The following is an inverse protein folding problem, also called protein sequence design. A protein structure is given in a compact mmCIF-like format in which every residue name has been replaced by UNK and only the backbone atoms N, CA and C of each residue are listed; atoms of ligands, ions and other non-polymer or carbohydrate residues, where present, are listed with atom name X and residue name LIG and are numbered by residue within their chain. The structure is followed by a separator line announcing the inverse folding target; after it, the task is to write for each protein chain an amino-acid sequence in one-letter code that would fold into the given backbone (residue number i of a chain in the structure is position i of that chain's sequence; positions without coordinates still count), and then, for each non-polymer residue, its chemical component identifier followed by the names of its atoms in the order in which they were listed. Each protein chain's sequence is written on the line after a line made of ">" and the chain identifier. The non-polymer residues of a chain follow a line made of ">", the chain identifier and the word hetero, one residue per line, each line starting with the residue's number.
data_IF_933490633063
#
_entry.id   IF_933490633063
#
_cell.length_a   1.000
_cell.length_b   1.000
_cell.length_c   1.000
_cell.angle_alpha   90.00
_cell.angle_beta   90.00
_cell.angle_gamma   90.00
#
_symmetry.space_group_name_H-M   'P 1'
#
loop_
_entity.id
_entity.type
_entity.pdbx_description
1 polymer ?
#
# COMPACT_ATOMS: atom_id res chain seq x y z
N UNK A 1 4.70 -25.69 22.64
CA UNK A 1 4.41 -24.17 21.68
C UNK A 1 3.00 -23.94 23.09
N UNK A 2 3.17 -22.53 23.41
CA UNK A 2 2.00 -22.20 24.53
C UNK A 2 0.42 -22.35 23.56
N UNK A 3 -0.27 -22.95 24.70
CA UNK A 3 -1.71 -22.57 24.04
C UNK A 3 -2.21 -21.75 24.06
N UNK A 4 -2.18 -20.35 24.95
CA UNK A 4 -2.44 -18.88 24.94
C UNK A 4 -1.77 -18.52 23.88
N UNK A 5 -0.22 -19.02 23.45
CA UNK A 5 -0.30 -17.79 22.38
C UNK A 5 -0.78 -18.16 21.06
N UNK A 6 -0.83 -19.60 20.81
CA UNK A 6 -1.81 -19.83 19.73
C UNK A 6 -3.32 -19.55 19.91
N UNK A 7 -4.24 -18.83 20.77
CA UNK A 7 -5.05 -18.27 21.42
C UNK A 7 -4.86 -17.02 20.46
N UNK A 8 -3.75 -16.49 21.07
CA UNK A 8 -3.53 -14.77 20.94
C UNK A 8 -3.41 -14.62 19.42
N UNK A 9 -2.86 -15.76 18.30
CA UNK A 9 -2.58 -15.68 17.44
C UNK A 9 -3.76 -15.54 16.41
N UNK A 10 -4.61 -16.69 16.84
CA UNK A 10 -5.86 -16.89 16.58
C UNK A 10 -6.59 -15.89 16.40
N UNK A 11 -6.81 -15.08 17.87
CA UNK A 11 -7.65 -13.36 17.68
C UNK A 11 -6.97 -12.69 16.86
N UNK A 12 -5.85 -12.60 16.82
CA UNK A 12 -4.74 -11.59 15.69
C UNK A 12 -5.17 -11.70 14.22
N UNK A 13 -5.20 -13.43 13.80
CA UNK A 13 -5.54 -12.94 12.64
C UNK A 13 -7.34 -13.40 11.97
N UNK A 14 -7.88 -13.11 13.04
CA UNK A 14 -9.49 -13.56 12.73
C UNK A 14 -9.59 -11.70 12.44
N UNK A 15 -9.41 -11.21 13.22
CA UNK A 15 -9.50 -9.50 12.97
C UNK A 15 -8.58 -9.13 11.76
N UNK A 16 -7.73 -9.39 11.23
CA UNK A 16 -7.06 -9.28 10.20
C UNK A 16 -7.89 -9.77 8.76
N UNK A 17 -8.65 -10.94 8.94
CA UNK A 17 -9.42 -11.30 7.95
C UNK A 17 -10.55 -10.71 8.00
N UNK A 18 -11.36 -10.54 9.23
CA UNK A 18 -12.80 -9.42 9.27
C UNK A 18 -12.52 -8.27 8.52
N UNK A 19 -11.23 -7.69 8.96
CA UNK A 19 -11.25 -6.47 7.92
C UNK A 19 -11.01 -6.66 6.70
N UNK A 20 -9.97 -7.39 6.49
CA UNK A 20 -10.03 -7.55 4.97
C UNK A 20 -11.13 -8.49 4.04
N UNK A 21 -11.99 -8.60 4.90
CA UNK A 21 -13.24 -9.08 4.25
C UNK A 21 -14.19 -7.90 4.09
N UNK A 22 -14.44 -6.86 5.13
CA UNK A 22 -15.10 -5.83 4.84
C UNK A 22 -14.78 -5.44 3.64
N UNK A 23 -13.13 -4.66 3.52
CA UNK A 23 -12.63 -4.18 2.53
C UNK A 23 -12.94 -4.73 0.89
N UNK A 24 -13.04 -6.05 0.65
CA UNK A 24 -13.52 -6.91 0.17
C UNK A 24 -15.19 -6.65 -0.67
N UNK A 25 -15.67 -6.67 0.46
CA UNK A 25 -16.98 -6.22 0.34
C UNK A 25 -17.40 -5.12 -0.12
N UNK A 26 -16.68 -4.20 0.18
CA UNK A 26 -17.00 -2.89 -0.28
C UNK A 26 -16.78 -2.57 -1.39
N UNK A 27 -15.66 -2.70 -1.83
CA UNK A 27 -14.72 -2.76 -3.37
C UNK A 27 -16.06 -3.87 -4.66
N UNK A 28 -16.00 -5.09 -3.78
CA UNK A 28 -16.91 -5.74 -4.47
C UNK A 28 -18.26 -4.90 -4.81
N UNK A 29 -19.49 -3.94 -4.08
CA UNK A 29 -20.20 -3.21 -4.11
C UNK A 29 -20.05 -2.39 -5.01
N UNK A 30 -18.72 -2.22 -5.60
CA UNK A 30 -18.17 -0.31 -6.02
C UNK A 30 -18.21 -1.35 -7.54
N UNK A 31 -18.52 -2.30 -7.87
CA UNK A 31 -18.10 -3.04 -9.09
C UNK A 31 -16.53 -3.23 -9.68
N UNK A 32 -15.60 -3.11 -8.73
CA UNK A 32 -14.39 -3.57 -9.16
C UNK A 32 -14.16 -5.17 -9.16
N UNK A 33 -13.21 -5.76 -10.13
CA UNK A 33 -12.65 -6.92 -10.18
C UNK A 33 -11.70 -6.83 -9.32
N UNK A 34 -11.73 -8.16 -8.04
CA UNK A 34 -10.66 -8.29 -7.45
C UNK A 34 -10.32 -9.88 -7.11
N UNK A 35 -9.11 -10.14 -6.39
CA UNK A 35 -8.54 -11.02 -5.79
C UNK A 35 -8.03 -10.88 -4.49
N UNK A 36 -7.80 -11.97 -3.59
CA UNK A 36 -7.41 -12.00 -2.23
C UNK A 36 -6.42 -12.98 -1.78
N UNK A 37 -5.38 -12.93 -1.00
CA UNK A 37 -4.46 -14.09 -0.77
C UNK A 37 -4.20 -13.51 0.04
N UNK A 38 -2.94 -14.09 1.08
CA UNK A 38 -2.02 -14.54 1.86
C UNK A 38 -0.65 -14.00 1.87
N UNK A 39 -0.07 -13.09 2.20
CA UNK A 39 1.51 -13.04 1.49
C UNK A 39 2.32 -12.23 2.70
N UNK A 40 3.08 -13.20 2.99
CA UNK A 40 4.61 -13.12 3.56
C UNK A 40 5.90 -12.34 3.11
N UNK A 41 6.57 -11.52 3.72
CA UNK A 41 7.82 -11.56 3.38
C UNK A 41 7.58 -9.73 3.10
N UNK A 42 6.87 -9.12 3.29
CA UNK A 42 6.79 -7.92 3.56
C UNK A 42 7.90 -7.27 4.48
N UNK A 43 8.62 -6.30 3.68
CA UNK A 43 9.83 -5.07 4.34
C UNK A 43 8.82 -4.08 4.93
N UNK A 44 9.33 -3.46 6.66
CA UNK A 44 9.13 -2.44 7.21
C UNK A 44 10.69 -1.59 7.17
N UNK A 45 10.72 -0.65 7.94
CA UNK A 45 12.00 0.33 8.17
C UNK A 45 11.68 0.37 9.74
N UNK A 46 12.52 -0.32 10.31
CA UNK A 46 12.58 -0.47 12.14
C UNK A 46 12.95 1.10 12.42
N UNK A 47 13.01 1.48 14.03
CA UNK A 47 13.03 2.47 14.68
C UNK A 47 15.14 2.63 14.20
N UNK A 48 15.52 2.06 13.74
CA UNK A 48 17.16 2.07 13.79
C UNK A 48 17.47 2.33 12.33
N UNK A 49 16.33 2.36 10.94
CA UNK A 49 16.05 2.88 9.83
C UNK A 49 16.74 1.79 9.03
N UNK A 50 16.60 0.41 9.65
CA UNK A 50 17.05 -0.80 9.28
C UNK A 50 15.71 -1.96 8.48
N UNK A 51 15.97 -1.76 7.21
CA UNK A 51 14.24 -3.03 6.71
C UNK A 51 14.33 -4.39 6.99
N UNK A 52 14.09 -4.66 8.12
CA UNK A 52 13.22 -5.76 8.57
C UNK A 52 11.86 -6.84 7.75
N UNK A 53 12.59 -8.13 7.38
CA UNK A 53 11.31 -8.41 6.51
C UNK A 53 10.63 -9.34 7.63
N UNK A 54 9.20 -9.44 7.09
CA UNK A 54 8.41 -9.92 8.48
C UNK A 54 7.95 -11.48 7.68
N UNK A 55 8.33 -12.52 8.37
CA UNK A 55 8.02 -13.61 8.10
C UNK A 55 6.49 -13.72 8.05
N UNK A 56 5.40 -13.59 8.79
CA UNK A 56 4.26 -13.57 9.01
C UNK A 56 3.25 -12.92 7.66
N UNK A 57 2.28 -14.35 7.20
CA UNK A 57 1.16 -13.30 6.23
C UNK A 57 0.22 -12.43 6.95
N UNK A 58 -0.21 -11.21 5.74
CA UNK A 58 -0.92 -10.77 5.90
C UNK A 58 -1.66 -10.66 4.48
N UNK A 59 -3.48 -10.38 4.92
CA UNK A 59 -4.70 -10.34 3.88
C UNK A 59 -4.40 -9.15 3.22
N UNK A 60 -4.25 -9.30 1.30
CA UNK A 60 -4.03 -8.74 0.84
C UNK A 60 -5.20 -8.63 0.19
N UNK A 61 -5.98 -7.41 -0.41
CA UNK A 61 -7.06 -7.58 -1.50
C UNK A 61 -6.55 -6.82 -2.79
N UNK A 62 -5.80 -7.83 -3.86
CA UNK A 62 -5.56 -6.98 -5.61
C UNK A 62 -6.95 -6.21 -5.82
N UNK A 63 -6.99 -4.69 -6.31
CA UNK A 63 -7.89 -4.71 -7.05
C UNK A 63 -7.34 -4.66 -8.50
N UNK A 64 -7.78 -5.55 -9.26
CA UNK A 64 -6.88 -5.74 -10.78
C UNK A 64 -7.03 -4.37 -11.30
N UNK A 65 -6.01 -4.44 -11.97
CA UNK A 65 -5.27 -3.10 -12.66
C UNK A 65 -5.26 -1.91 -12.44
N UNK A 66 -5.29 -1.67 -10.68
CA UNK A 66 -5.73 -0.39 -10.00
C UNK A 66 -4.12 -0.55 -8.55
N UNK A 67 -4.13 -1.53 -7.76
CA UNK A 67 -3.95 -1.40 -6.58
C UNK A 67 -3.95 -2.61 -5.62
N UNK A 68 -2.62 -2.94 -5.01
CA UNK A 68 -2.96 -3.97 -3.58
C UNK A 68 -3.11 -3.44 -2.77
N UNK A 69 -4.03 -3.86 -1.74
CA UNK A 69 -4.46 -3.45 -0.67
C UNK A 69 -4.16 -4.51 0.60
N UNK A 70 -3.55 -3.81 1.36
CA UNK A 70 -2.79 -4.72 2.78
C UNK A 70 -3.23 -4.26 3.89
N UNK A 71 -3.53 -5.36 4.58
CA UNK A 71 -4.43 -5.58 5.83
C UNK A 71 -3.40 -5.81 6.74
N UNK A 72 -2.48 -4.81 7.24
CA UNK A 72 -1.07 -4.82 8.59
C UNK A 72 -1.95 -4.80 9.72
N UNK A 73 -1.06 -5.09 10.70
CA UNK A 73 -1.59 -5.28 12.46
C UNK A 73 -1.94 -3.89 12.72
N UNK A 74 -1.59 -2.92 12.50
CA UNK A 74 -2.26 -1.63 12.87
C UNK A 74 -2.10 -0.52 11.76
N UNK A 75 -2.46 -1.11 10.18
CA UNK A 75 -2.89 -0.15 9.11
C UNK A 75 -3.23 -0.52 7.92
N UNK A 76 -3.66 -0.04 7.58
CA UNK A 76 -4.15 -0.10 6.06
C UNK A 76 -3.31 0.39 4.86
N UNK A 77 -2.47 -0.39 3.93
CA UNK A 77 -1.54 -0.05 2.73
C UNK A 77 -2.45 -0.06 1.56
N UNK A 78 -2.34 1.42 0.88
CA UNK A 78 -2.51 0.75 -0.59
C UNK A 78 -1.44 0.98 -1.55
N UNK A 79 -0.86 0.32 -1.87
CA UNK A 79 0.24 -0.29 -3.12
C UNK A 79 -0.29 0.09 -4.48
N UNK A 80 0.21 0.96 -4.94
CA UNK A 80 0.10 1.25 -6.38
C UNK A 80 1.41 1.52 -7.33
N UNK A 81 0.71 1.73 -8.97
CA UNK A 81 2.23 1.96 -9.25
C UNK A 81 1.97 2.75 -10.45
N UNK A 82 3.11 3.62 -11.01
CA UNK A 82 2.86 4.50 -12.16
C UNK A 82 4.17 4.86 -12.53
N UNK A 83 3.94 4.98 -14.63
CA UNK A 83 4.76 4.80 -15.44
C UNK A 83 5.99 6.62 -14.66
N UNK A 84 6.95 5.95 -14.59
CA UNK A 84 7.85 7.14 -14.46
C UNK A 84 7.64 8.88 -14.74
N UNK A 85 7.28 8.90 -16.40
CA UNK A 85 7.05 10.07 -16.73
C UNK A 85 5.76 10.46 -16.22
N UNK A 86 4.96 9.64 -15.83
CA UNK A 86 3.54 10.22 -15.47
C UNK A 86 3.78 11.08 -14.02
N UNK A 87 4.83 10.17 -13.06
CA UNK A 87 4.86 10.43 -11.72
C UNK A 87 5.81 11.42 -11.89
N UNK A 88 6.84 12.08 -13.12
CA UNK A 88 7.68 13.16 -13.04
C UNK A 88 6.65 14.52 -13.37
N UNK A 89 5.62 14.59 -14.06
CA UNK A 89 4.95 15.13 -14.33
C UNK A 89 3.66 15.83 -13.80
N UNK A 90 3.26 14.84 -12.48
CA UNK A 90 2.38 15.36 -11.66
C UNK A 90 2.71 16.16 -10.80
N UNK A 91 2.18 16.98 -10.07
CA UNK A 91 2.37 17.83 -8.90
C UNK A 91 1.73 17.37 -7.29
N UNK A 92 1.06 15.92 -7.69
CA UNK A 92 1.08 14.80 -6.09
C UNK A 92 -0.20 16.23 -5.70
N UNK A 93 -0.63 17.33 -6.07
CA UNK A 93 -1.97 18.15 -5.34
C UNK A 93 -3.02 17.23 -4.54
N UNK A 94 -3.09 16.47 -5.79
CA UNK A 94 -4.64 14.97 -5.36
C UNK A 94 -4.36 14.44 -4.16
N UNK A 95 -3.14 14.44 -3.96
CA UNK A 95 -3.09 13.44 -2.92
C UNK A 95 -2.23 14.31 -1.57
N UNK A 96 -2.82 15.22 -1.38
CA UNK A 96 -2.27 16.51 -0.13
C UNK A 96 -3.19 15.56 0.85
N UNK A 97 -2.69 15.55 1.94
CA UNK A 97 -2.96 14.83 3.09
C UNK A 97 -2.70 13.53 3.32
N UNK A 98 -2.56 12.66 2.08
CA UNK A 98 -2.58 11.33 2.33
C UNK A 98 -0.86 10.98 2.35
N UNK A 99 -0.47 10.49 3.41
CA UNK A 99 1.14 9.60 3.79
C UNK A 99 1.19 9.15 2.77
N UNK A 100 2.22 8.91 2.18
CA UNK A 100 2.75 8.19 0.96
C UNK A 100 4.30 8.03 0.85
N UNK A 101 4.74 7.06 0.59
CA UNK A 101 5.83 6.50 -0.19
C UNK A 101 6.41 6.13 -1.49
N UNK A 102 7.21 6.27 -2.04
CA UNK A 102 7.67 6.23 -3.52
C UNK A 102 8.99 5.15 -3.68
N UNK A 103 8.51 3.97 -4.05
CA UNK A 103 9.60 3.10 -4.32
C UNK A 103 10.16 2.40 -5.70
N UNK A 104 11.18 1.64 -6.12
CA UNK A 104 11.84 0.61 -7.00
C UNK A 104 10.56 -0.16 -7.40
N UNK A 105 10.28 -0.13 -8.32
CA UNK A 105 9.54 -1.51 -8.85
C UNK A 105 10.42 -2.72 -9.41
N UNK A 106 11.40 -2.03 -10.06
CA UNK A 106 12.34 -3.36 -10.10
C UNK A 106 13.83 -3.52 -8.95
N UNK A 107 13.90 -2.59 -8.39
CA UNK A 107 14.88 -2.33 -6.96
C UNK A 107 13.65 -1.61 -6.19
N UNK A 108 13.05 -3.16 -5.39
CA UNK A 108 12.61 -2.57 -3.86
C UNK A 108 13.00 -1.78 -3.26
N UNK A 109 14.41 -2.05 -2.88
CA UNK A 109 14.76 -1.18 -2.07
C UNK A 109 15.58 0.31 -2.41
N UNK A 110 15.23 0.59 -3.65
CA UNK A 110 15.72 2.01 -3.79
C UNK A 110 13.74 2.88 -3.23
N UNK A 111 14.56 3.92 -2.49
CA UNK A 111 13.38 4.64 -2.03
C UNK A 111 13.65 6.08 -2.48
N UNK A 112 12.50 6.42 -2.90
CA UNK A 112 12.65 7.98 -3.43
C UNK A 112 12.00 8.64 -2.82
N UNK A 113 11.14 8.62 -1.71
CA UNK A 113 10.55 9.60 -1.16
C UNK A 113 9.47 8.60 -0.02
N UNK A 114 9.87 9.34 1.28
CA UNK A 114 8.43 9.55 2.48
C UNK A 114 8.24 10.49 3.04
N UNK A 115 7.01 10.23 3.85
CA UNK A 115 6.43 11.67 5.04
C UNK A 115 7.79 12.38 5.42
N UNK A 116 7.52 13.77 5.14
CA UNK A 116 8.31 14.92 5.49
C UNK A 116 9.00 14.97 4.33
N UNK A 117 9.41 14.96 3.20
CA UNK A 117 10.39 14.65 2.44
C UNK A 117 9.08 16.33 1.46
N UNK A 118 9.53 17.14 0.93
CA UNK A 118 9.17 17.52 -0.82
C UNK A 118 8.73 16.77 -1.82
N UNK A 119 7.92 17.49 -2.73
CA UNK A 119 7.69 17.09 -3.69
C UNK A 119 8.28 16.68 -5.07
N UNK A 120 9.77 18.23 -4.68
CA UNK A 120 10.51 18.73 -5.42
C UNK A 120 11.91 17.37 -5.36
N UNK A 121 11.98 16.98 -3.85
CA UNK A 121 13.34 15.81 -3.94
C UNK A 121 12.69 14.42 -4.15
N UNK A 122 11.09 14.11 -4.04
CA UNK A 122 10.49 13.16 -4.68
C UNK A 122 11.24 12.87 -6.26
N UNK A 123 10.86 14.14 -6.91
CA UNK A 123 11.44 14.30 -8.45
C UNK A 123 12.66 14.37 -8.49
N UNK A 124 13.58 14.80 -7.86
CA UNK A 124 14.86 14.47 -8.50
C UNK A 124 15.36 13.22 -8.27
N UNK A 125 15.10 12.57 -7.18
CA UNK A 125 15.55 10.92 -6.76
C UNK A 125 14.58 9.87 -8.14
N UNK A 126 13.17 10.68 -8.53
CA UNK A 126 12.92 9.48 -9.72
C UNK A 126 13.69 10.16 -11.06
N UNK A 127 14.27 11.51 -11.15
CA UNK A 127 15.20 11.75 -12.06
C UNK A 127 16.38 11.27 -11.81
N UNK A 128 17.22 10.74 -11.18
CA UNK A 128 18.28 9.80 -10.91
C UNK A 128 17.99 8.75 -10.82
N UNK A 129 16.68 7.77 -10.85
CA UNK A 129 16.62 6.75 -11.37
C UNK A 129 16.46 5.84 -12.79
N UNK A 130 16.50 4.56 -12.68
CA UNK A 130 16.10 4.10 -14.05
C UNK A 130 15.15 3.29 -14.15
N UNK A 131 14.40 3.45 -13.16
CA UNK A 131 12.82 2.77 -13.04
C UNK A 131 11.95 2.93 -14.18
N UNK A 132 11.18 2.45 -15.11
CA UNK A 132 10.23 2.46 -15.62
C UNK A 132 8.94 2.89 -14.97
N UNK A 133 8.55 2.23 -14.16
CA UNK A 133 7.27 2.55 -13.15
C UNK A 133 7.96 2.97 -11.88
N UNK A 134 7.17 3.41 -10.95
CA UNK A 134 7.62 3.99 -9.55
C UNK A 134 6.17 3.40 -8.43
N UNK A 135 6.17 2.91 -7.67
CA UNK A 135 6.18 2.38 -6.63
C UNK A 135 5.95 3.23 -5.87
N UNK A 136 4.17 3.31 -4.89
CA UNK A 136 3.41 3.76 -4.40
C UNK A 136 3.21 3.07 -3.02
N UNK A 137 3.10 3.65 -1.72
CA UNK A 137 2.44 2.72 -0.62
C UNK A 137 1.71 3.76 -0.09
N UNK A 138 0.46 4.28 0.05
CA UNK A 138 -0.16 5.00 0.96
C UNK A 138 -0.82 4.36 1.76
N UNK A 139 -0.93 5.05 2.96
CA UNK A 139 -1.22 4.92 4.65
C UNK A 139 -2.01 5.54 4.81
N UNK A 140 -3.07 4.37 5.47
CA UNK A 140 -4.31 4.61 6.54
C UNK A 140 -4.09 3.86 7.60
N UNK A 141 -5.25 4.63 8.50
CA UNK A 141 -5.25 3.91 9.31
C UNK A 141 -6.14 2.90 9.25
N UNK A 142 -6.25 1.67 10.34
CA UNK A 142 -6.30 -0.01 10.40
C UNK A 142 -8.16 0.22 10.42
N UNK A 143 -9.06 1.33 11.26
CA UNK A 143 -9.77 1.93 10.80
C UNK A 143 -10.55 2.49 10.52
N UNK A 144 -9.52 3.15 9.40
CA UNK A 144 -10.17 4.02 8.20
C UNK A 144 -11.57 3.68 7.62
N UNK A 145 -12.51 4.30 7.35
CA UNK A 145 -13.86 3.46 6.69
C UNK A 145 -13.74 3.12 5.35
N UNK A 146 -14.56 2.01 5.19
CA UNK A 146 -14.46 1.26 3.86
C UNK A 146 -15.07 2.12 2.69
N UNK A 147 -15.58 3.16 2.91
CA UNK A 147 -15.79 4.17 2.05
C UNK A 147 -14.86 4.97 1.33
N UNK A 148 -13.67 5.40 2.43
CA UNK A 148 -12.86 6.07 2.10
C UNK A 148 -11.86 5.57 1.15
N UNK A 149 -11.23 4.50 1.56
CA UNK A 149 -10.41 3.14 0.84
C UNK A 149 -11.59 3.28 -0.55
N UNK A 150 -12.67 2.83 -0.83
CA UNK A 150 -13.28 2.69 -2.01
C UNK A 150 -13.00 3.85 -2.86
N UNK A 151 -13.06 5.43 -2.05
CA UNK A 151 -12.98 6.88 -3.04
C UNK A 151 -11.52 7.31 -2.95
N UNK A 152 -10.55 6.32 -2.28
CA UNK A 152 -9.48 6.60 -2.64
C UNK A 152 -8.87 5.32 -4.15
N UNK A 153 -9.39 4.32 -4.11
CA UNK A 153 -9.13 3.38 -5.47
C UNK A 153 -9.88 3.98 -6.54
N UNK A 154 -10.95 4.75 -6.35
CA UNK A 154 -11.38 5.53 -7.30
C UNK A 154 -10.52 7.00 -7.35
N UNK A 155 -10.08 7.72 -7.00
CA UNK A 155 -9.51 8.33 -6.99
C UNK A 155 -7.79 8.09 -7.92
N UNK A 156 -7.14 7.01 -7.38
CA UNK A 156 -6.15 6.31 -8.02
C UNK A 156 -6.51 6.14 -9.64
N UNK A 157 -7.47 5.41 -9.82
CA UNK A 157 -8.19 5.33 -11.36
C UNK A 157 -8.48 6.35 -12.20
N UNK A 158 -8.79 7.55 -11.43
CA UNK A 158 -9.32 8.83 -12.33
C UNK A 158 -7.56 9.39 -12.26
N UNK A 159 -6.65 9.29 -11.51
CA UNK A 159 -5.03 9.93 -11.76
C UNK A 159 -4.63 9.07 -13.12
N UNK A 160 -5.11 7.52 -13.40
CA UNK A 160 -4.22 6.77 -14.51
C UNK A 160 -3.30 6.58 -13.36
N UNK A 161 -3.38 5.73 -12.16
CA UNK A 161 -2.09 4.78 -11.17
C UNK A 161 -2.24 3.05 -12.12
N UNK A 162 -1.61 2.71 -12.52
CA UNK A 162 -0.92 1.02 -12.71
C UNK A 162 -1.46 0.91 -14.43
N UNK A 163 -1.10 2.47 -14.90
CA UNK A 163 -1.43 2.24 -16.67
C UNK A 163 0.41 2.02 -17.12
#
# INVERSE_FOLDING_TARGET
>A
MNQEFLQELQCFYARLETRSGQLFHALLHEGFELETGWYSGHYHKSDHETWVRESYPIPVVGVKGFCDIEVQPNQISVSTKRKRTAALNDSFEKFSGYAFEAYGTEDYLADFYHSGQTIEELKENIRACREREIGFSFVFSFDIEDRQICEFVELLRREGFYD
#
